data_IF_700035430034
#
_entry.id   IF_700035430034
#
_cell.length_a   1.000
_cell.length_b   1.000
_cell.length_c   1.000
_cell.angle_alpha   90.00
_cell.angle_beta   90.00
_cell.angle_gamma   90.00
#
_symmetry.space_group_name_H-M   'P 1'
#
loop_
_entity.id
_entity.type
_entity.pdbx_description
1 polymer ?
#
# COMPACT_ATOMS: atom_id res chain seq x y z
N UNK A 1 -39.51 20.58 -25.48
CA UNK A 1 -38.22 20.35 -25.53
C UNK A 1 -37.63 19.84 -24.16
N UNK A 2 -37.83 18.74 -23.79
CA UNK A 2 -38.53 18.26 -22.44
C UNK A 2 -37.13 17.31 -21.84
N UNK A 3 -36.20 18.20 -21.05
CA UNK A 3 -34.67 17.64 -20.35
C UNK A 3 -35.24 16.96 -19.03
N UNK A 4 -35.93 15.77 -19.76
CA UNK A 4 -35.98 14.86 -18.48
C UNK A 4 -34.39 14.06 -18.03
N UNK A 5 -33.94 14.34 -16.70
CA UNK A 5 -32.62 13.93 -16.43
C UNK A 5 -32.82 12.52 -16.47
N UNK A 6 -31.77 12.19 -16.52
CA UNK A 6 -31.17 10.58 -16.57
C UNK A 6 -31.16 9.94 -14.71
N UNK A 7 -31.80 9.28 -14.42
CA UNK A 7 -32.03 8.85 -12.91
C UNK A 7 -31.37 7.55 -13.34
N UNK A 8 -30.28 7.65 -12.87
CA UNK A 8 -29.62 6.28 -12.61
C UNK A 8 -30.48 5.65 -11.30
N UNK A 9 -30.73 4.38 -11.76
CA UNK A 9 -31.28 3.31 -10.81
C UNK A 9 -30.36 2.63 -10.50
N UNK A 10 -29.52 3.25 -9.52
CA UNK A 10 -28.95 1.91 -8.35
C UNK A 10 -29.84 0.96 -8.27
N UNK A 11 -30.19 0.01 -8.33
CA UNK A 11 -30.82 -1.37 -8.24
C UNK A 11 -30.32 -1.28 -6.94
N UNK A 12 -31.28 -1.75 -5.95
CA UNK A 12 -30.80 -2.28 -4.46
C UNK A 12 -30.12 -3.64 -4.59
N UNK A 13 -28.66 -3.60 -4.43
CA UNK A 13 -28.36 -4.82 -4.29
C UNK A 13 -28.84 -5.85 -2.92
N UNK A 14 -29.37 -6.70 -3.73
CA UNK A 14 -29.97 -7.44 -2.56
C UNK A 14 -29.26 -8.22 -1.43
N UNK A 15 -29.53 -8.25 -0.07
CA UNK A 15 -28.84 -8.47 0.51
C UNK A 15 -28.29 -9.92 0.79
N UNK A 16 -26.56 -9.77 0.80
CA UNK A 16 -25.71 -11.01 0.72
C UNK A 16 -26.60 -12.00 1.50
N UNK A 17 -26.45 -13.01 0.79
CA UNK A 17 -27.10 -14.54 1.62
C UNK A 17 -26.43 -15.19 3.00
N UNK A 18 -26.94 -15.44 3.61
CA UNK A 18 -25.68 -15.90 4.91
C UNK A 18 -25.24 -17.00 4.54
N UNK A 19 -25.30 -17.85 3.79
CA UNK A 19 -24.26 -18.82 3.05
C UNK A 19 -22.84 -18.29 2.48
N UNK A 20 -23.30 -17.19 1.68
CA UNK A 20 -22.39 -16.13 1.10
C UNK A 20 -21.24 -15.82 2.01
N UNK A 21 -21.86 -14.98 3.02
CA UNK A 21 -21.31 -14.50 4.08
C UNK A 21 -20.27 -14.66 5.10
N UNK A 22 -21.06 -16.34 5.39
CA UNK A 22 -20.24 -16.99 5.95
C UNK A 22 -18.44 -17.79 4.91
N UNK A 23 -19.48 -17.95 3.74
CA UNK A 23 -18.16 -18.13 3.02
C UNK A 23 -17.32 -17.46 2.86
N UNK A 24 -17.68 -15.91 2.29
CA UNK A 24 -16.26 -14.68 3.11
C UNK A 24 -15.52 -14.54 3.94
N UNK A 25 -16.28 -14.95 5.16
CA UNK A 25 -15.95 -15.30 6.23
C UNK A 25 -14.48 -16.14 6.61
N UNK A 26 -15.42 -17.31 5.74
CA UNK A 26 -14.25 -18.55 5.91
C UNK A 26 -12.87 -18.13 4.91
N UNK A 27 -13.42 -18.27 3.76
CA UNK A 27 -12.31 -17.31 2.92
C UNK A 27 -11.45 -15.83 3.50
N UNK A 28 -11.62 -14.85 4.31
CA UNK A 28 -10.65 -13.78 5.32
C UNK A 28 -10.30 -14.94 6.40
N UNK A 29 -10.68 -15.53 6.79
CA UNK A 29 -9.85 -16.55 7.69
C UNK A 29 -8.79 -17.21 7.42
N UNK A 30 -8.86 -18.20 6.27
CA UNK A 30 -8.03 -19.27 6.04
C UNK A 30 -6.71 -18.13 5.15
N UNK A 31 -7.17 -16.63 4.59
CA UNK A 31 -6.11 -16.11 4.23
C UNK A 31 -5.04 -15.60 5.52
N UNK A 32 -6.18 -14.92 6.25
CA UNK A 32 -5.10 -14.33 7.39
C UNK A 32 -4.69 -15.65 8.24
N UNK A 33 -4.92 -16.60 8.18
CA UNK A 33 -4.43 -17.91 9.29
C UNK A 33 -2.51 -18.28 7.80
N UNK A 34 -2.60 -18.12 6.49
CA UNK A 34 -1.77 -19.06 5.72
C UNK A 34 -1.26 -17.65 5.45
N UNK A 35 -1.27 -16.39 5.36
CA UNK A 35 -0.42 -14.78 6.08
C UNK A 35 0.11 -15.23 7.21
N UNK A 36 0.19 -15.88 8.45
CA UNK A 36 0.30 -15.74 9.67
C UNK A 36 1.49 -16.59 9.35
N UNK A 37 1.69 -17.57 8.99
CA UNK A 37 2.55 -18.92 8.33
C UNK A 37 3.68 -17.99 7.40
N UNK A 38 3.16 -17.47 7.05
CA UNK A 38 4.22 -16.40 5.69
C UNK A 38 5.28 -16.03 6.57
N UNK A 39 4.72 -15.03 7.71
CA UNK A 39 4.99 -14.19 8.44
C UNK A 39 5.78 -14.98 9.24
N UNK A 40 5.80 -15.85 9.97
CA UNK A 40 6.28 -16.41 11.14
C UNK A 40 7.40 -17.41 10.62
N UNK A 41 7.63 -17.75 9.13
CA UNK A 41 8.45 -18.03 8.21
C UNK A 41 10.06 -16.86 8.13
N UNK A 42 9.44 -15.56 8.11
CA UNK A 42 10.26 -14.29 7.86
C UNK A 42 10.68 -14.16 8.96
N UNK A 43 9.82 -14.16 9.80
CA UNK A 43 10.38 -13.66 11.22
C UNK A 43 11.63 -14.79 11.82
N UNK A 44 11.14 -16.09 11.71
CA UNK A 44 12.44 -17.01 11.73
C UNK A 44 13.87 -17.16 10.63
N UNK A 45 13.41 -16.66 9.94
CA UNK A 45 14.65 -16.55 8.71
C UNK A 45 15.65 -15.04 9.07
N UNK A 46 15.10 -14.07 9.16
CA UNK A 46 15.75 -12.59 10.18
C UNK A 46 16.49 -13.07 11.56
N UNK A 47 15.48 -14.33 12.59
CA UNK A 47 16.51 -14.40 13.55
C UNK A 47 17.54 -15.35 13.42
N UNK A 48 17.25 -16.51 12.43
CA UNK A 48 18.25 -17.14 11.82
C UNK A 48 19.30 -16.92 10.80
N UNK A 49 18.87 -15.69 10.52
CA UNK A 49 20.19 -14.76 9.21
C UNK A 49 20.14 -15.67 8.49
N UNK A 50 18.87 -16.34 7.66
CA UNK A 50 18.83 -17.40 6.89
C UNK A 50 18.09 -16.41 5.47
N UNK A 51 18.80 -17.34 4.46
CA UNK A 51 17.57 -16.68 3.01
C UNK A 51 16.22 -16.94 3.08
N UNK A 52 15.48 -16.87 2.07
CA UNK A 52 14.28 -17.38 1.97
C UNK A 52 13.72 -17.42 0.12
N UNK A 53 13.15 -18.37 -0.01
CA UNK A 53 12.43 -18.07 -1.59
C UNK A 53 10.86 -17.44 -1.64
N UNK A 54 10.82 -16.57 -1.87
CA UNK A 54 9.51 -15.67 -2.22
C UNK A 54 8.52 -16.28 -3.66
N UNK A 55 7.71 -17.92 -3.25
CA UNK A 55 7.40 -18.22 -4.52
C UNK A 55 6.47 -17.58 -4.96
N UNK A 56 6.58 -17.68 -6.79
CA UNK A 56 5.42 -17.23 -7.36
C UNK A 56 4.88 -15.91 -7.02
N UNK A 57 6.47 -14.73 -6.38
CA UNK A 57 5.93 -13.69 -6.55
C UNK A 57 5.03 -12.54 -7.23
N UNK A 58 4.37 -12.54 -7.18
CA UNK A 58 3.68 -11.63 -8.20
C UNK A 58 4.05 -9.91 -7.68
N UNK A 59 4.38 -9.26 -8.96
CA UNK A 59 4.81 -8.27 -9.01
C UNK A 59 4.51 -6.97 -10.61
N UNK A 60 4.93 -6.08 -10.91
CA UNK A 60 4.62 -5.35 -12.21
C UNK A 60 4.96 -6.31 -13.28
N UNK A 61 6.28 -6.68 -12.90
CA UNK A 61 7.19 -7.38 -13.88
C UNK A 61 6.42 -8.81 -14.35
N UNK A 62 5.48 -9.36 -13.59
CA UNK A 62 5.77 -10.43 -13.93
C UNK A 62 5.40 -11.76 -12.37
N UNK A 63 5.00 -12.51 -12.61
CA UNK A 63 5.21 -13.87 -11.32
C UNK A 63 6.43 -14.79 -11.93
N UNK A 64 7.49 -14.42 -10.34
CA UNK A 64 8.59 -15.64 -10.58
C UNK A 64 9.17 -15.52 -9.19
N UNK A 65 9.90 -16.75 -8.55
CA UNK A 65 10.43 -16.62 -7.51
C UNK A 65 11.18 -15.66 -7.30
N UNK A 66 11.59 -15.36 -6.47
CA UNK A 66 12.50 -14.02 -5.60
C UNK A 66 13.25 -14.99 -4.06
N UNK A 67 14.61 -15.28 -4.70
CA UNK A 67 15.94 -15.48 -3.71
C UNK A 67 16.14 -13.79 -3.05
N UNK A 68 15.68 -14.05 -1.31
CA UNK A 68 16.46 -12.81 -1.02
C UNK A 68 16.43 -13.32 0.27
N UNK A 69 17.23 -12.05 1.57
CA UNK A 69 17.87 -12.14 2.60
C UNK A 69 16.83 -11.38 3.37
N UNK A 70 15.78 -11.55 3.83
CA UNK A 70 14.87 -10.95 4.93
C UNK A 70 15.39 -10.41 6.28
N UNK A 71 15.15 -9.05 6.43
CA UNK A 71 16.09 -8.58 7.59
C UNK A 71 14.83 -7.65 8.41
N UNK A 72 14.79 -6.96 7.82
CA UNK A 72 13.16 -6.12 8.55
C UNK A 72 11.65 -6.30 8.10
N UNK A 73 10.81 -6.82 9.02
CA UNK A 73 9.43 -6.87 9.07
C UNK A 73 9.04 -5.22 9.36
N UNK A 74 8.14 -4.50 8.38
CA UNK A 74 7.45 -3.66 8.54
C UNK A 74 5.77 -3.58 8.64
N UNK A 75 5.26 -2.80 8.60
CA UNK A 75 3.45 -2.10 8.28
C UNK A 75 2.52 -3.52 8.85
N UNK A 76 3.04 -3.97 10.69
CA UNK A 76 2.06 -5.04 11.19
C UNK A 76 2.79 -6.39 10.75
N UNK A 77 3.63 -6.73 9.89
CA UNK A 77 3.55 -7.93 9.10
C UNK A 77 3.58 -7.92 7.71
N UNK A 78 3.01 -6.65 7.45
CA UNK A 78 2.40 -6.89 5.88
C UNK A 78 3.68 -7.10 4.81
N UNK A 79 4.76 -6.00 5.15
CA UNK A 79 5.87 -6.26 4.56
C UNK A 79 7.03 -6.24 5.03
N UNK A 80 8.06 -6.49 4.01
CA UNK A 80 9.51 -7.25 4.63
C UNK A 80 10.39 -6.27 3.80
N UNK A 81 11.27 -5.41 4.31
CA UNK A 81 12.87 -5.27 3.76
C UNK A 81 13.56 -6.64 3.36
N UNK A 82 14.08 -6.90 2.42
CA UNK A 82 14.71 -8.08 2.40
C UNK A 82 16.08 -7.49 1.11
N UNK A 83 17.38 -8.07 1.13
CA UNK A 83 18.22 -7.77 0.11
C UNK A 83 17.63 -9.23 -0.97
N UNK A 84 17.53 -8.88 -2.19
CA UNK A 84 17.25 -9.55 -3.21
C UNK A 84 18.55 -9.83 -4.28
N UNK A 85 19.08 -11.14 -4.00
CA UNK A 85 20.51 -11.53 -4.83
C UNK A 85 20.60 -11.64 -5.94
N UNK A 86 19.53 -11.50 -6.91
CA UNK A 86 18.93 -11.42 -8.39
C UNK A 86 19.54 -10.07 -8.49
N UNK A 87 18.79 -8.84 -8.03
CA UNK A 87 18.87 -7.40 -8.34
C UNK A 87 19.64 -6.74 -7.83
N UNK A 88 20.52 -7.63 -6.42
CA UNK A 88 21.61 -6.79 -5.98
C UNK A 88 21.23 -5.48 -4.58
N UNK A 89 20.10 -5.37 -4.44
CA UNK A 89 19.36 -4.18 -4.01
C UNK A 89 18.90 -4.75 -2.69
N UNK A 90 18.40 -3.85 -1.90
CA UNK A 90 17.46 -3.84 -0.81
C UNK A 90 15.86 -3.19 -1.94
N UNK A 91 15.16 -4.14 -1.37
CA UNK A 91 13.35 -3.93 -1.51
C UNK A 91 12.96 -4.70 -0.22
N UNK A 92 11.56 -3.51 -0.91
CA UNK A 92 10.22 -4.11 0.17
C UNK A 92 9.55 -4.87 -0.46
N UNK A 93 9.21 -6.03 0.02
CA UNK A 93 8.09 -6.83 -0.10
C UNK A 93 6.49 -7.00 0.56
N UNK A 94 6.28 -7.11 -0.06
CA UNK A 94 4.45 -7.56 0.51
C UNK A 94 4.10 -8.89 0.78
N UNK A 95 4.25 -9.38 1.68
CA UNK A 95 4.20 -11.00 2.15
C UNK A 95 2.99 -11.52 1.59
N UNK A 96 1.87 -10.77 1.55
CA UNK A 96 0.44 -11.23 0.52
C UNK A 96 0.69 -11.44 -0.91
N UNK A 97 1.58 -11.07 -1.50
CA UNK A 97 1.83 -11.46 -3.08
C UNK A 97 3.02 -12.39 -3.23
N UNK A 98 3.68 -13.54 -2.31
CA UNK A 98 4.31 -14.20 -2.70
C UNK A 98 2.86 -15.41 -2.33
N UNK A 99 2.84 -16.29 -3.05
CA UNK A 99 2.17 -17.68 -3.76
C UNK A 99 2.36 -18.49 -1.89
N UNK A 100 3.61 -19.06 -1.73
CA UNK A 100 4.51 -19.20 -0.63
C UNK A 100 5.39 -18.92 -0.08
N UNK A 101 6.02 -18.60 1.03
CA UNK A 101 7.24 -18.92 1.56
C UNK A 101 8.55 -19.37 2.11
N UNK A 102 9.75 -20.13 1.81
CA UNK A 102 10.25 -21.08 2.03
C UNK A 102 11.95 -20.90 2.72
N UNK A 103 11.78 -21.39 3.58
CA UNK A 103 13.38 -21.20 4.65
C UNK A 103 14.08 -22.09 3.95
N UNK A 104 15.21 -20.89 3.49
CA UNK A 104 16.31 -21.73 3.03
C UNK A 104 17.43 -22.30 3.66
N UNK A 105 18.28 -23.29 3.47
CA UNK A 105 19.22 -23.71 4.17
C UNK A 105 20.62 -22.81 3.83
N UNK A 106 20.42 -21.33 3.40
CA UNK A 106 21.35 -20.88 2.60
C UNK A 106 21.51 -19.40 3.81
N UNK A 107 22.54 -19.44 4.68
CA UNK A 107 22.75 -18.48 5.32
C UNK A 107 23.08 -16.71 4.55
N UNK A 108 22.61 -15.74 5.31
CA UNK A 108 22.89 -14.50 4.38
C UNK A 108 24.57 -14.32 4.59
N UNK A 109 24.85 -13.44 3.02
CA UNK A 109 25.79 -12.73 2.65
C UNK A 109 26.15 -11.63 2.35
N UNK A 110 25.00 -10.95 2.44
CA UNK A 110 25.03 -9.82 2.08
C UNK A 110 24.88 -8.78 3.20
N UNK A 111 25.10 -9.48 4.26
CA UNK A 111 24.14 -8.66 5.93
C UNK A 111 24.59 -6.98 5.99
N UNK A 112 26.21 -6.64 5.38
CA UNK A 112 26.70 -5.26 5.49
C UNK A 112 25.79 -4.20 4.43
N UNK A 113 25.16 -5.44 3.19
CA UNK A 113 24.20 -4.15 2.67
C UNK A 113 22.56 -3.87 3.36
N UNK A 114 22.46 -4.31 4.15
CA UNK A 114 21.02 -4.09 5.02
C UNK A 114 20.55 -3.18 4.67
N UNK A 115 19.89 -2.72 3.94
CA UNK A 115 19.43 -1.09 4.67
C UNK A 115 17.93 -0.75 3.88
N UNK A 116 17.25 -0.97 5.07
CA UNK A 116 15.63 -0.38 5.02
C UNK A 116 15.65 1.50 4.91
N UNK A 117 15.23 1.28 3.11
CA UNK A 117 14.88 2.92 3.04
C UNK A 117 13.61 3.34 4.46
N UNK A 118 13.46 4.55 4.28
CA UNK A 118 12.19 4.94 4.57
C UNK A 118 11.20 4.91 4.02
N UNK A 119 9.92 4.92 4.17
CA UNK A 119 8.78 4.83 3.09
C UNK A 119 7.75 6.12 3.77
N UNK A 120 7.03 6.47 2.74
CA UNK A 120 6.01 7.47 3.07
C UNK A 120 4.82 7.04 3.75
N UNK A 121 4.12 7.54 3.80
CA UNK A 121 2.58 7.38 4.23
C UNK A 121 1.73 6.49 3.29
N UNK A 122 1.90 6.06 2.27
CA UNK A 122 1.87 5.61 0.96
C UNK A 122 2.67 3.89 1.00
N UNK A 123 3.32 3.96 2.15
CA UNK A 123 4.66 3.13 1.83
C UNK A 123 5.59 2.50 0.36
N UNK A 124 5.45 4.22 -0.21
CA UNK A 124 6.72 3.90 -1.09
C UNK A 124 8.05 4.44 -0.55
N UNK A 125 9.14 4.40 -1.11
CA UNK A 125 10.25 4.49 -0.71
C UNK A 125 10.97 5.37 -2.26
N UNK A 126 12.54 6.02 -2.17
CA UNK A 126 12.81 6.69 -3.14
C UNK A 126 13.75 7.10 -2.53
N UNK A 127 14.33 7.93 -3.66
CA UNK A 127 16.17 8.65 -3.35
C UNK A 127 15.45 10.39 -3.28
N UNK A 128 14.56 10.73 -3.68
CA UNK A 128 13.87 12.03 -3.61
C UNK A 128 13.08 12.23 -3.02
N UNK A 129 12.37 13.15 -2.07
CA UNK A 129 11.20 12.96 -1.53
C UNK A 129 10.78 14.62 -1.98
N UNK A 130 9.41 14.52 -2.07
CA UNK A 130 8.45 15.77 -2.59
C UNK A 130 7.93 15.99 -1.89
N UNK A 131 7.83 17.09 -1.11
CA UNK A 131 6.83 17.86 -0.27
C UNK A 131 5.35 18.05 -0.69
N UNK A 132 4.10 17.58 -0.19
CA UNK A 132 2.77 17.61 -0.91
C UNK A 132 2.02 18.46 0.44
N UNK A 133 0.76 19.04 -0.24
CA UNK A 133 0.09 19.29 0.70
C UNK A 133 -1.63 19.40 0.75
N UNK A 134 -2.43 18.23 1.17
CA UNK A 134 -3.51 18.37 0.56
C UNK A 134 -4.37 18.76 1.49
N UNK A 135 -5.72 19.75 1.23
CA UNK A 135 -6.63 19.88 1.72
C UNK A 135 -8.21 18.80 1.46
N UNK A 136 -8.75 18.61 2.64
CA UNK A 136 -9.69 17.75 2.59
C UNK A 136 -10.84 17.89 3.34
N UNK A 137 -12.09 17.34 3.25
CA UNK A 137 -12.93 17.10 3.79
C UNK A 137 -12.90 15.48 4.89
N UNK A 138 -14.09 15.85 5.75
CA UNK A 138 -14.26 14.39 6.03
C UNK A 138 -14.15 13.38 5.79
N UNK A 139 -15.29 13.20 5.13
CA UNK A 139 -14.95 12.12 3.81
C UNK A 139 -13.63 11.77 3.37
N UNK A 140 -13.16 12.32 2.86
CA UNK A 140 -11.71 12.23 2.42
C UNK A 140 -10.53 11.82 3.71
N UNK A 141 -10.62 12.54 4.09
CA UNK A 141 -9.94 12.44 5.58
C UNK A 141 -10.07 10.97 6.12
N UNK A 142 -11.27 10.26 6.28
CA UNK A 142 -11.41 9.17 7.23
C UNK A 142 -10.83 8.07 6.14
N UNK A 143 -11.12 8.17 5.11
CA UNK A 143 -10.86 7.38 3.57
C UNK A 143 -9.09 7.15 4.24
N UNK A 144 -8.65 8.06 3.89
CA UNK A 144 -6.96 8.62 4.22
C UNK A 144 -6.24 8.19 5.43
N UNK A 145 -7.23 7.88 6.21
CA UNK A 145 -6.51 7.12 7.96
C UNK A 145 -6.98 5.87 8.11
N UNK A 146 -8.20 5.23 7.31
CA UNK A 146 -8.59 4.05 7.01
C UNK A 146 -7.33 3.25 6.16
N UNK A 147 -7.02 3.67 4.96
CA UNK A 147 -6.43 3.15 4.05
C UNK A 147 -4.64 3.25 4.58
N UNK A 148 -4.26 4.20 5.07
CA UNK A 148 -3.11 4.70 5.84
C UNK A 148 -3.15 5.47 7.37
N UNK A 149 -2.99 4.10 8.54
CA UNK A 149 -2.92 4.32 9.84
C UNK A 149 -2.24 6.04 9.99
N UNK A 150 -0.61 5.42 9.70
CA UNK A 150 0.10 6.40 9.48
C UNK A 150 0.28 7.81 9.40
N UNK A 151 -0.86 8.00 8.49
CA UNK A 151 -1.09 9.33 7.78
C UNK A 151 -1.62 10.96 9.58
N UNK A 152 -2.08 9.48 10.06
CA UNK A 152 -2.74 10.79 11.76
C UNK A 152 -1.71 11.53 11.77
N UNK A 153 -0.64 11.21 12.01
CA UNK A 153 1.13 12.34 12.40
C UNK A 153 0.85 13.50 11.44
N UNK A 154 0.44 13.48 10.52
CA UNK A 154 0.78 14.32 9.34
C UNK A 154 -0.52 15.25 9.17
N UNK A 155 -1.61 15.00 9.50
CA UNK A 155 -2.69 16.01 9.72
C UNK A 155 -2.98 16.54 10.65
N UNK A 156 -3.79 17.81 10.06
CA UNK A 156 -4.11 18.95 11.02
C UNK A 156 -5.37 19.70 10.61
N UNK A 157 -6.43 19.03 11.77
CA UNK A 157 -7.67 20.12 11.51
C UNK A 157 -7.92 21.57 11.56
N UNK A 158 -8.51 22.04 10.86
CA UNK A 158 -8.98 23.58 10.20
C UNK A 158 -10.25 23.54 10.16
N UNK A 159 -11.12 25.06 10.26
CA UNK A 159 -12.62 24.77 10.22
C UNK A 159 -13.04 24.04 11.27
N UNK A 160 -12.61 23.93 12.61
CA UNK A 160 -13.52 23.57 14.15
C UNK A 160 -13.61 21.87 13.66
N UNK A 161 -13.36 21.44 12.64
CA UNK A 161 -13.32 19.82 12.43
C UNK A 161 -13.74 19.68 11.25
N UNK A 162 -14.10 20.20 10.30
CA UNK A 162 -14.82 20.24 9.37
C UNK A 162 -14.04 19.96 8.13
N UNK A 163 -12.49 20.27 8.13
CA UNK A 163 -11.74 19.96 6.96
C UNK A 163 -10.55 19.75 7.31
N UNK A 164 -9.10 19.03 7.09
CA UNK A 164 -8.23 18.66 7.44
C UNK A 164 -7.15 18.95 6.34
N UNK A 165 -5.92 19.66 6.79
CA UNK A 165 -4.79 19.17 6.12
C UNK A 165 -3.68 18.29 6.27
N UNK A 166 -3.13 17.58 4.94
CA UNK A 166 -2.30 16.70 5.34
C UNK A 166 -1.56 17.36 4.47
N UNK A 167 -0.15 17.23 5.55
CA UNK A 167 1.13 17.96 5.42
C UNK A 167 2.60 16.70 5.27
N UNK A 168 2.84 16.65 4.07
CA UNK A 168 3.63 15.56 4.32
C UNK A 168 4.71 15.24 3.25
N UNK A 169 5.94 14.55 3.02
CA UNK A 169 6.72 14.28 2.17
C UNK A 169 6.09 12.75 1.56
N UNK A 170 6.25 12.69 0.23
CA UNK A 170 6.18 11.63 -0.42
C UNK A 170 7.24 11.26 -1.80
N UNK A 171 7.56 10.10 -1.89
CA UNK A 171 8.83 9.69 -2.99
C UNK A 171 7.95 9.42 -4.53
N UNK A 172 6.69 9.70 -4.70
CA UNK A 172 6.05 8.94 -5.70
C UNK A 172 4.44 9.75 -6.10
N UNK A 173 4.31 10.29 -7.17
CA UNK A 173 3.28 10.71 -7.00
C UNK A 173 1.93 9.99 -7.96
N UNK A 174 1.92 8.48 -7.98
CA UNK A 174 0.84 7.43 -8.01
C UNK A 174 0.00 7.13 -7.19
N UNK A 175 0.55 6.75 -5.79
CA UNK A 175 -0.30 6.86 -5.17
C UNK A 175 -0.88 7.88 -4.00
N UNK A 176 -0.35 8.76 -4.08
CA UNK A 176 -1.30 10.29 -3.74
C UNK A 176 -2.01 11.22 -4.72
N UNK A 177 -1.48 10.67 -6.32
CA UNK A 177 -2.53 11.14 -7.09
C UNK A 177 -3.62 10.19 -7.27
N UNK A 178 -3.88 8.48 -7.20
CA UNK A 178 -4.83 7.91 -7.11
C UNK A 178 -5.62 8.01 -6.16
N UNK A 179 -5.40 8.76 -5.24
CA UNK A 179 -6.26 9.25 -3.99
C UNK A 179 -7.01 10.43 -4.35
N UNK A 180 -6.18 11.40 -4.45
CA UNK A 180 -6.32 12.58 -5.26
C UNK A 180 -7.57 12.70 -6.45
N UNK A 181 -7.35 11.85 -7.45
CA UNK A 181 -8.14 11.20 -8.76
C UNK A 181 -9.75 10.56 -8.14
N UNK A 182 -9.46 9.47 -6.95
CA UNK A 182 -10.16 9.04 -6.54
C UNK A 182 -11.58 9.99 -6.25
N UNK A 183 -10.96 11.31 -5.65
CA UNK A 183 -11.57 11.62 -4.55
C UNK A 183 -11.82 13.18 -4.98
N UNK A 184 -11.64 13.99 -6.29
CA UNK A 184 -11.51 15.28 -6.88
C UNK A 184 -12.82 16.31 -6.08
N UNK A 185 -13.83 15.56 -5.59
CA UNK A 185 -14.93 16.63 -5.29
C UNK A 185 -14.32 16.84 -3.44
N UNK A 186 -13.83 16.36 -3.04
CA UNK A 186 -13.03 16.03 -1.83
C UNK A 186 -11.86 16.53 -1.49
N UNK A 187 -11.15 16.67 -2.39
CA UNK A 187 -9.56 16.92 -2.23
C UNK A 187 -9.11 17.93 -3.06
N UNK A 188 -7.78 18.92 -2.57
CA UNK A 188 -7.36 19.95 -3.19
C UNK A 188 -6.32 19.89 -3.03
N UNK A 189 -5.13 19.65 -3.90
CA UNK A 189 -3.90 20.00 -3.79
C UNK A 189 -3.70 21.37 -3.56
N UNK A 190 -2.60 22.09 -2.38
CA UNK A 190 -2.54 22.91 -2.03
C UNK A 190 -0.66 23.24 -2.72
N UNK A 191 -0.01 22.25 -2.37
CA UNK A 191 1.20 22.19 -2.88
C UNK A 191 1.79 20.69 -3.12
N UNK A 192 2.75 20.76 -4.32
CA UNK A 192 3.22 19.66 -5.26
C UNK A 192 2.81 20.00 -6.13
N UNK A 193 4.06 20.48 -7.27
CA UNK A 193 3.63 20.94 -8.75
C UNK A 193 3.60 19.83 -8.93
N UNK A 194 4.77 18.83 -8.76
CA UNK A 194 4.88 17.51 -9.77
C UNK A 194 3.44 16.31 -9.37
N UNK A 195 2.60 16.40 -8.27
CA UNK A 195 1.35 15.62 -8.25
C UNK A 195 0.66 16.59 -8.73
N UNK A 196 0.27 18.12 -8.95
CA UNK A 196 -0.61 18.70 -9.76
C UNK A 196 -0.64 18.76 -11.23
N UNK A 197 0.52 18.65 -11.42
CA UNK A 197 1.04 18.13 -13.26
C UNK A 197 0.02 16.56 -13.26
N UNK A 198 0.54 15.26 -12.48
CA UNK A 198 0.33 14.09 -12.55
C UNK A 198 -0.85 13.72 -12.33
N UNK A 199 -1.98 14.69 -11.78
CA UNK A 199 -3.42 14.40 -11.80
C UNK A 199 -3.73 15.10 -12.81
N UNK A 200 -3.34 16.59 -13.11
CA UNK A 200 -3.88 16.73 -14.43
C UNK A 200 -3.75 16.29 -16.05
N UNK A 201 -2.15 15.67 -15.97
CA UNK A 201 -2.39 14.98 -17.30
C UNK A 201 -2.97 13.57 -17.27
N UNK A 202 -3.07 12.55 -16.23
CA UNK A 202 -4.25 11.32 -15.75
C UNK A 202 -5.85 12.30 -16.72
N UNK A 203 -5.79 12.72 -15.95
CA UNK A 203 -7.91 13.90 -16.43
C UNK A 203 -7.78 13.98 -17.49
N UNK A 204 -6.42 14.42 -18.58
CA UNK A 204 -6.64 14.83 -19.75
C UNK A 204 -6.42 13.34 -20.55
N UNK A 205 -6.19 12.60 -20.63
CA UNK A 205 -5.96 11.28 -20.95
C UNK A 205 -7.01 10.54 -21.08
N UNK A 206 -7.70 10.40 -20.16
CA UNK A 206 -8.85 9.47 -19.62
C UNK A 206 -10.23 10.36 -19.62
#
# INVERSE_FOLDING_TARGET
>A
MDKTPYKRNFGESEPMREDEKARMISMKLSSRKADGGKLGTIEKAVVEKKCVCLKRYSSASGIRDRHVEPFKVTGEGQFVWCYDLEERKCKQYSISRAADIILLNEAWTHQREHKALETDIFNWSGDKAMHIELRMDNLACNILKDEHPQSVKFLTSINDGEEWILSTDVYRCEAPGRFVIGLLDHVKILQGEELKKYVKDYINEH
#
